data_IF_311999451671
#
_entry.id   IF_311999451671
#
_cell.length_a   1.000
_cell.length_b   1.000
_cell.length_c   1.000
_cell.angle_alpha   90.00
_cell.angle_beta   90.00
_cell.angle_gamma   90.00
#
_symmetry.space_group_name_H-M   'P 1'
#
loop_
_entity.id
_entity.type
_entity.pdbx_description
1 polymer ?
#
# COMPACT_ATOMS: atom_id res chain seq x y z
N UNK A 1 -29.44 24.21 4.92
CA UNK A 1 -28.81 23.32 5.05
C UNK A 1 -28.80 22.04 4.06
N UNK A 2 -27.73 21.67 3.76
CA UNK A 2 -27.32 21.04 2.91
C UNK A 2 -27.98 19.77 3.37
N UNK A 3 -28.64 19.21 2.47
CA UNK A 3 -29.46 17.50 3.28
C UNK A 3 -28.21 16.53 2.52
N UNK A 4 -28.46 15.47 3.73
CA UNK A 4 -27.35 14.55 3.41
C UNK A 4 -27.88 13.51 2.18
N UNK A 5 -27.16 12.88 1.50
CA UNK A 5 -27.37 11.63 0.82
C UNK A 5 -28.52 10.43 1.31
N UNK A 6 -29.32 10.30 0.33
CA UNK A 6 -30.61 9.55 0.73
C UNK A 6 -30.07 8.68 1.40
N UNK A 7 -28.80 7.71 0.80
CA UNK A 7 -28.20 6.35 1.27
C UNK A 7 -27.42 6.75 2.60
N UNK A 8 -27.34 7.77 3.15
CA UNK A 8 -26.55 8.27 4.32
C UNK A 8 -27.14 8.21 5.05
N UNK A 9 -28.47 8.78 5.36
CA UNK A 9 -29.78 8.21 6.43
C UNK A 9 -29.84 7.08 6.60
N UNK A 10 -30.45 5.96 5.27
CA UNK A 10 -30.61 4.83 5.60
C UNK A 10 -29.77 3.93 6.00
N UNK A 11 -28.28 4.06 5.87
CA UNK A 11 -27.25 3.39 6.62
C UNK A 11 -27.10 4.24 8.42
N UNK A 12 -27.52 5.25 8.45
CA UNK A 12 -27.01 5.68 9.95
C UNK A 12 -28.56 5.28 10.25
N UNK A 13 -29.98 4.85 9.99
CA UNK A 13 -30.77 4.31 10.62
C UNK A 13 -30.71 2.71 10.62
N UNK A 14 -29.80 2.20 9.62
CA UNK A 14 -29.74 0.72 9.69
C UNK A 14 -28.59 0.20 11.45
N UNK A 15 -27.78 0.82 11.42
CA UNK A 15 -26.31 1.12 12.14
C UNK A 15 -26.75 1.70 13.56
N UNK A 16 -28.19 2.16 13.47
CA UNK A 16 -28.17 3.00 15.08
C UNK A 16 -27.43 4.47 15.38
N UNK A 17 -26.81 4.79 14.51
CA UNK A 17 -26.15 5.95 14.59
C UNK A 17 -26.62 7.49 13.70
N UNK A 18 -26.05 8.37 14.37
CA UNK A 18 -26.27 9.97 14.17
C UNK A 18 -25.73 9.92 12.75
N UNK A 19 -25.88 10.97 12.12
CA UNK A 19 -25.51 11.45 10.88
C UNK A 19 -23.98 12.10 11.01
N UNK A 20 -23.93 13.08 12.29
CA UNK A 20 -22.80 13.67 12.64
C UNK A 20 -21.72 12.14 13.36
N UNK A 21 -22.42 11.65 14.12
CA UNK A 21 -21.14 10.10 13.90
C UNK A 21 -20.62 9.39 12.61
N UNK A 22 -21.24 9.61 12.09
CA UNK A 22 -20.98 8.98 10.49
C UNK A 22 -20.33 9.40 9.73
N UNK A 23 -19.91 11.43 9.68
CA UNK A 23 -19.03 11.91 9.37
C UNK A 23 -17.75 11.89 10.10
N UNK A 24 -18.11 12.12 11.22
CA UNK A 24 -16.87 11.83 12.31
C UNK A 24 -15.70 11.02 11.71
N UNK A 25 -16.40 9.48 11.62
CA UNK A 25 -15.71 8.01 11.36
C UNK A 25 -15.52 8.54 9.66
N UNK A 26 -16.42 8.93 9.00
CA UNK A 26 -15.63 8.65 7.30
C UNK A 26 -14.80 9.54 7.33
N UNK A 27 -14.24 10.77 7.63
CA UNK A 27 -13.31 11.74 8.16
C UNK A 27 -12.19 11.20 8.26
N UNK A 28 -12.65 10.57 9.95
CA UNK A 28 -11.24 9.53 10.58
C UNK A 28 -10.43 8.52 9.58
N UNK A 29 -11.61 7.81 9.10
CA UNK A 29 -10.94 6.47 8.11
C UNK A 29 -10.78 6.52 6.59
N UNK A 30 -11.41 7.40 5.87
CA UNK A 30 -10.97 8.01 4.73
C UNK A 30 -9.80 7.98 4.28
N UNK A 31 -9.38 8.68 4.74
CA UNK A 31 -7.83 8.97 4.74
C UNK A 31 -6.91 7.62 5.11
N UNK A 32 -7.42 6.52 6.00
CA UNK A 32 -6.48 6.22 6.71
C UNK A 32 -5.89 4.72 5.39
N UNK A 33 -7.17 4.26 4.10
CA UNK A 33 -7.02 3.10 3.75
C UNK A 33 -6.26 3.75 2.32
N UNK A 34 -6.71 5.32 1.77
CA UNK A 34 -5.83 6.18 0.82
C UNK A 34 -4.33 5.82 1.12
N UNK A 35 -3.77 5.94 2.65
CA UNK A 35 -2.23 6.24 3.28
C UNK A 35 -1.92 4.97 2.99
N UNK A 36 -2.33 3.53 3.48
CA UNK A 36 -1.95 2.53 3.21
C UNK A 36 -2.19 2.06 1.92
N UNK A 37 -3.13 2.30 1.15
CA UNK A 37 -2.54 1.91 -0.35
C UNK A 37 -1.35 2.60 -1.05
N UNK A 38 -0.97 4.29 -0.55
CA UNK A 38 0.64 4.59 -1.05
C UNK A 38 1.77 4.00 -0.48
N UNK A 39 1.36 3.74 0.91
CA UNK A 39 2.62 2.89 1.69
C UNK A 39 2.71 1.56 0.79
N UNK A 40 1.85 0.78 0.58
CA UNK A 40 1.69 -0.43 0.07
C UNK A 40 2.46 -0.22 -1.33
N UNK A 41 2.46 0.58 -2.54
CA UNK A 41 2.78 0.66 -4.01
C UNK A 41 4.07 1.56 -3.71
N UNK A 42 4.65 1.69 -2.56
CA UNK A 42 6.12 2.24 -2.21
C UNK A 42 6.89 1.36 -1.76
N UNK A 43 6.58 0.19 -1.24
CA UNK A 43 6.93 -1.49 -0.54
C UNK A 43 7.38 -1.94 -1.84
N UNK A 44 6.31 -2.03 -2.65
CA UNK A 44 6.35 -2.86 -4.01
C UNK A 44 7.38 -2.45 -4.76
N UNK A 45 7.05 -0.94 -5.06
CA UNK A 45 8.58 -0.39 -5.46
C UNK A 45 9.89 -0.52 -5.20
N UNK A 46 10.31 -0.64 -4.49
CA UNK A 46 11.07 -0.35 -3.12
C UNK A 46 11.79 -2.02 -3.25
N UNK A 47 10.52 -3.02 -3.27
CA UNK A 47 10.90 -4.54 -3.65
C UNK A 47 11.48 -4.88 -4.75
N UNK A 48 11.06 -4.34 -5.90
CA UNK A 48 11.10 -5.03 -7.01
C UNK A 48 13.06 -4.33 -7.31
N UNK A 49 12.85 -2.67 -6.52
CA UNK A 49 14.43 -1.91 -7.15
C UNK A 49 15.14 -3.05 -5.97
N UNK A 50 15.26 -3.93 -4.84
CA UNK A 50 16.06 -4.41 -4.09
C UNK A 50 16.15 -6.19 -5.24
N UNK A 51 15.09 -6.62 -5.58
CA UNK A 51 15.21 -7.97 -6.31
C UNK A 51 15.78 -7.22 -7.51
N UNK A 52 15.72 -6.42 -8.04
CA UNK A 52 16.91 -6.15 -9.35
C UNK A 52 18.19 -6.03 -9.22
N UNK A 53 18.44 -5.38 -7.77
CA UNK A 53 19.55 -4.83 -7.26
C UNK A 53 20.51 -6.28 -6.78
N UNK A 54 19.84 -7.04 -6.36
CA UNK A 54 20.44 -8.09 -5.80
C UNK A 54 20.45 -9.28 -7.16
N UNK A 55 19.87 -9.48 -8.16
CA UNK A 55 20.45 -9.84 -9.18
C UNK A 55 21.24 -9.65 -9.90
N UNK A 56 21.87 -7.98 -10.06
CA UNK A 56 22.72 -7.70 -10.77
C UNK A 56 24.07 -8.41 -9.93
N UNK A 57 24.17 -8.35 -8.05
CA UNK A 57 25.29 -8.40 -7.43
C UNK A 57 25.32 -9.84 -7.40
N UNK A 58 24.28 -10.85 -7.62
CA UNK A 58 24.42 -12.31 -7.57
C UNK A 58 25.25 -13.11 -9.39
N UNK A 59 24.62 -12.17 -10.23
CA UNK A 59 25.70 -11.84 -11.62
C UNK A 59 26.98 -12.08 -11.26
N UNK A 60 27.21 -10.71 -10.72
CA UNK A 60 28.52 -10.08 -10.45
C UNK A 60 29.31 -11.41 -9.94
N UNK A 61 28.65 -12.12 -8.76
CA UNK A 61 29.47 -13.09 -7.64
C UNK A 61 29.78 -14.10 -8.75
N UNK A 62 28.61 -14.84 -9.67
CA UNK A 62 28.53 -15.69 -10.42
C UNK A 62 30.11 -15.76 -11.40
N UNK A 63 29.79 -14.59 -12.23
CA UNK A 63 30.76 -14.74 -12.87
C UNK A 63 32.66 -14.03 -12.66
N UNK A 64 32.56 -13.52 -11.37
CA UNK A 64 33.75 -13.63 -10.34
C UNK A 64 34.40 -15.34 -10.18
N UNK A 65 33.18 -16.46 -9.84
CA UNK A 65 33.31 -17.55 -9.41
C UNK A 65 33.90 -18.28 -10.96
N UNK A 66 33.25 -17.93 -11.84
CA UNK A 66 33.96 -18.87 -13.00
C UNK A 66 35.03 -18.43 -13.71
N UNK A 67 35.94 -16.73 -13.24
CA UNK A 67 36.78 -16.90 -13.55
C UNK A 67 37.65 -17.12 -12.55
N UNK A 68 37.72 -17.35 -11.30
CA UNK A 68 38.19 -18.46 -10.37
C UNK A 68 38.89 -19.66 -10.85
N UNK A 69 37.43 -20.01 -11.20
CA UNK A 69 37.73 -21.61 -11.04
C UNK A 69 38.43 -22.32 -13.06
N UNK A 70 38.72 -21.17 -13.31
CA UNK A 70 39.69 -21.21 -14.76
C UNK A 70 40.98 -21.01 -14.47
N UNK A 71 41.36 -20.75 -13.14
CA UNK A 71 43.03 -20.70 -13.07
C UNK A 71 43.97 -21.78 -12.64
N UNK A 72 43.11 -23.17 -12.37
CA UNK A 72 43.75 -24.54 -12.65
C UNK A 72 43.43 -24.94 -13.21
#
# INVERSE_FOLDING_TARGET
>A
MRQAPKWTSSVCLKLGISSGTFYNWRSKYTGLEVNEAKRLRELETENNRLKKLLADKLLEVEAMKDVLSKKW
#
